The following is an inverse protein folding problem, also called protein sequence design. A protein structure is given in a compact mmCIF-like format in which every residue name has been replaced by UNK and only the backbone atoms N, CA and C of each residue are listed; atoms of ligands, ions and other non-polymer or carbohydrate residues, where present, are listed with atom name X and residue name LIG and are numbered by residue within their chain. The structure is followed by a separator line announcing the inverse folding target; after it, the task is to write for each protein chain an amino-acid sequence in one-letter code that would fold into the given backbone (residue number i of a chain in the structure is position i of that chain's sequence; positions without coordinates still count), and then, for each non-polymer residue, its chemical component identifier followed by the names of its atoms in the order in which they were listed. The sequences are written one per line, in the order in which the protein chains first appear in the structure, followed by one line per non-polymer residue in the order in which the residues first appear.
data_IF_320108098648
#
_entry.id   IF_320108098648
#
_cell.length_a   1.000
_cell.length_b   1.000
_cell.length_c   1.000
_cell.angle_alpha   90.00
_cell.angle_beta   90.00
_cell.angle_gamma   90.00
#
_symmetry.space_group_name_H-M   'P 1'
#
loop_
_entity.id
_entity.type
_entity.pdbx_description
1 polymer ?
#
# COMPACT_ATOMS: atom_id res chain seq x y z
N UNK A 1 0.05 -0.46 -15.26
CA UNK A 1 1.43 -0.24 -14.90
C UNK A 1 2.42 -1.15 -15.57
N UNK A 2 3.54 -1.33 -15.96
CA UNK A 2 4.10 -1.88 -16.52
C UNK A 2 5.77 -1.50 -15.71
N UNK A 3 6.65 -2.78 -15.30
CA UNK A 3 7.81 -2.78 -14.78
C UNK A 3 7.42 -1.49 -13.47
N UNK A 4 6.47 -1.44 -12.67
CA UNK A 4 6.80 -0.35 -11.86
C UNK A 4 6.88 -1.23 -10.52
N UNK A 5 7.51 -0.41 -9.40
CA UNK A 5 7.67 -0.89 -7.84
C UNK A 5 6.81 0.73 -7.07
N UNK A 6 6.00 0.06 -6.38
CA UNK A 6 5.52 1.17 -5.29
C UNK A 6 6.43 0.83 -3.96
N UNK A 7 7.22 1.71 -3.48
CA UNK A 7 7.92 1.15 -2.16
C UNK A 7 8.24 2.07 -0.79
N UNK A 8 8.44 2.17 0.43
CA UNK A 8 8.04 2.64 1.27
C UNK A 8 6.86 3.71 1.65
N UNK A 9 6.17 3.42 1.01
CA UNK A 9 4.50 4.64 1.30
C UNK A 9 3.71 4.39 2.08
N UNK A 10 3.51 5.82 2.99
CA UNK A 10 2.62 5.47 4.01
C UNK A 10 0.99 6.16 2.99
N UNK A 11 0.03 5.33 3.34
CA UNK A 11 -1.41 5.43 2.50
C UNK A 11 -2.19 4.88 3.53
N UNK A 12 -2.94 6.12 4.21
CA UNK A 12 -3.58 5.73 5.43
C UNK A 12 -5.28 7.39 5.44
N UNK A 13 -6.01 6.30 6.17
CA UNK A 13 -6.94 7.25 6.45
C UNK A 13 -7.89 7.98 5.02
N UNK A 14 -7.97 7.24 4.26
CA UNK A 14 -9.04 7.86 2.77
C UNK A 14 -10.36 8.02 3.26
N UNK A 15 -10.90 9.15 3.04
CA UNK A 15 -11.41 9.97 3.61
C UNK A 15 -12.86 8.85 2.88
N UNK A 16 -14.05 8.62 4.48
CA UNK A 16 -14.95 7.38 3.95
C UNK A 16 -15.87 8.10 3.73
N UNK A 17 -16.27 9.05 3.82
CA UNK A 17 -17.51 9.89 3.44
C UNK A 17 -17.32 11.40 2.83
N UNK A 18 -17.56 12.14 1.81
CA UNK A 18 -17.59 13.20 1.22
C UNK A 18 -18.99 14.08 0.49
N UNK A 19 -18.92 15.35 0.32
CA UNK A 19 -20.12 15.66 0.15
C UNK A 19 -20.05 15.04 -1.91
N UNK A 20 -18.59 15.37 -2.24
CA UNK A 20 -18.77 14.60 -3.49
C UNK A 20 -18.84 13.29 -3.79
N UNK A 21 -18.53 12.41 -3.19
CA UNK A 21 -19.24 10.93 -2.61
C UNK A 21 -20.81 11.23 -2.91
N UNK A 22 -21.28 11.95 -1.85
CA UNK A 22 -23.07 11.50 -1.74
C UNK A 22 -23.48 12.07 -3.39
N UNK A 23 -22.77 13.27 -3.97
CA UNK A 23 -23.41 13.63 -5.36
C UNK A 23 -23.08 12.22 -6.27
N UNK A 24 -22.18 11.80 -6.25
CA UNK A 24 -22.00 10.72 -7.55
C UNK A 24 -22.76 9.52 -6.92
N UNK A 25 -23.04 9.38 -6.19
CA UNK A 25 -24.65 8.32 -5.91
C UNK A 25 -26.11 8.55 -5.84
N UNK A 26 -26.55 9.93 -6.60
CA UNK A 26 -26.79 10.58 -6.34
C UNK A 26 -27.88 11.35 -5.21
N UNK A 27 -27.17 11.77 -4.29
CA UNK A 27 -27.66 12.06 -3.13
C UNK A 27 -27.81 10.82 -1.69
N UNK A 28 -27.74 9.65 -1.98
CA UNK A 28 -27.87 8.82 -1.66
C UNK A 28 -26.22 8.63 -0.48
N UNK A 29 -26.41 7.78 0.88
CA UNK A 29 -25.38 7.79 2.07
C UNK A 29 -24.24 6.83 0.87
N UNK A 30 -23.22 7.57 1.04
CA UNK A 30 -22.17 6.59 0.01
C UNK A 30 -20.62 6.59 0.58
N UNK A 31 -20.19 5.53 1.25
CA UNK A 31 -18.97 5.51 1.84
C UNK A 31 -18.08 4.97 0.95
N UNK A 32 -16.94 5.63 0.57
CA UNK A 32 -15.40 4.91 -0.24
C UNK A 32 -14.39 5.66 0.13
N UNK A 33 -13.93 4.99 1.61
CA UNK A 33 -12.93 4.80 2.26
C UNK A 33 -11.86 4.07 2.00
N UNK A 34 -11.07 4.15 0.34
CA UNK A 34 -10.19 2.52 0.04
C UNK A 34 -9.11 3.09 0.05
N UNK A 35 -8.38 2.06 0.61
CA UNK A 35 -6.33 2.23 0.34
C UNK A 35 -6.17 2.14 -1.02
N UNK A 36 -6.49 0.95 -2.12
CA UNK A 36 -5.43 1.04 -3.15
C UNK A 36 -6.22 0.16 -4.14
N UNK A 37 -5.98 -0.11 -5.45
CA UNK A 37 -6.30 -1.01 -6.24
C UNK A 37 -4.74 -1.44 -7.10
N UNK A 38 -4.37 -2.07 -6.44
CA UNK A 38 -2.53 -3.13 -6.40
C UNK A 38 -2.68 -4.16 -7.70
N UNK A 39 -2.24 -3.78 -8.39
CA UNK A 39 -2.10 -4.97 -10.40
C UNK A 39 -1.22 -4.14 -11.51
N UNK A 40 -0.61 -4.70 -11.99
CA UNK A 40 0.43 -4.46 -13.30
C UNK A 40 0.91 -5.66 -13.79
N UNK A 41 1.71 -5.40 -14.75
CA UNK A 41 2.47 -6.20 -15.64
C UNK A 41 4.24 -5.96 -15.52
N UNK A 42 4.24 -7.03 -14.46
CA UNK A 42 5.46 -7.23 -13.72
C UNK A 42 6.01 -5.53 -12.88
N UNK A 43 5.07 -5.89 -11.86
CA UNK A 43 4.47 -4.87 -10.68
C UNK A 43 5.12 -5.45 -9.14
N UNK A 44 5.58 -4.43 -8.57
CA UNK A 44 6.03 -4.71 -7.22
C UNK A 44 5.38 -4.00 -5.93
N UNK A 45 5.22 -4.24 -5.18
CA UNK A 45 4.49 -3.35 -4.11
C UNK A 45 5.07 -4.07 -2.70
N UNK A 46 5.86 -3.36 -2.11
CA UNK A 46 6.93 -3.55 -0.90
C UNK A 46 7.26 -2.54 0.26
N UNK A 47 7.20 -3.14 1.33
CA UNK A 47 7.65 -2.11 2.51
C UNK A 47 6.33 -0.95 2.70
N UNK A 48 5.12 -0.91 2.36
CA UNK A 48 4.34 -0.28 2.05
C UNK A 48 3.42 -0.42 3.58
N UNK A 49 3.04 0.65 4.07
CA UNK A 49 1.61 0.56 4.88
C UNK A 49 0.43 1.63 4.43
N UNK A 50 -0.46 0.55 4.47
CA UNK A 50 -1.75 1.34 4.88
C UNK A 50 -2.28 0.74 5.94
N UNK A 51 -2.97 1.80 6.71
CA UNK A 51 -3.79 2.29 7.78
C UNK A 51 -5.24 2.84 7.55
N UNK A 52 -5.88 2.64 8.97
CA UNK A 52 -7.43 2.91 8.93
C UNK A 52 -8.14 3.19 7.08
N UNK A 53 -7.74 2.38 6.29
CA UNK A 53 -8.34 2.35 5.08
C UNK A 53 -9.91 0.81 5.30
N UNK A 54 -10.78 1.87 4.66
CA UNK A 54 -11.98 0.72 5.30
C UNK A 54 -12.11 -0.76 4.33
N UNK A 55 -11.82 -0.34 3.39
CA UNK A 55 -11.35 -1.57 2.12
C UNK A 55 -10.27 -1.19 1.32
N UNK A 56 -10.72 -2.23 0.55
CA UNK A 56 -9.13 -2.46 -0.79
C UNK A 56 -8.01 -2.13 -0.22
N UNK A 57 -7.72 -3.39 0.65
CA UNK A 57 -6.22 -3.20 1.60
C UNK A 57 -5.31 -4.27 1.35
N UNK A 58 -4.98 -4.21 -0.05
CA UNK A 58 -5.24 -3.63 -0.99
C UNK A 58 -6.65 -4.30 -2.07
N UNK A 59 -6.95 -4.27 -3.31
CA UNK A 59 -7.60 -4.79 -3.53
C UNK A 59 -6.71 -5.38 -5.50
N UNK A 60 -6.27 -6.23 -5.10
CA UNK A 60 -6.07 -7.04 -6.56
C UNK A 60 -6.45 -6.75 -7.55
N UNK A 61 -6.48 -5.64 -8.55
CA UNK A 61 -7.22 -5.45 -9.70
C UNK A 61 -6.61 -5.44 -10.85
N UNK A 62 -6.69 -6.64 -11.72
CA UNK A 62 -5.96 -6.18 -12.83
C UNK A 62 -6.67 -5.65 -13.86
N UNK A 63 -6.14 -4.89 -14.78
CA UNK A 63 -6.50 -4.14 -16.41
C UNK A 63 -6.34 -4.84 -17.26
N UNK A 64 -7.69 -4.62 -18.34
CA UNK A 64 -7.52 -5.66 -18.95
C UNK A 64 -6.02 -5.05 -20.06
N UNK A 65 -6.09 -4.05 -20.00
CA UNK A 65 -4.67 -3.85 -21.04
C UNK A 65 -3.58 -4.59 -20.35
N UNK A 66 -3.23 -4.31 -19.32
CA UNK A 66 -2.40 -5.17 -18.40
C UNK A 66 -2.68 -6.78 -18.73
N UNK A 67 -3.73 -7.75 -18.20
CA UNK A 67 -3.78 -9.25 -18.82
C UNK A 67 -3.74 -9.85 -19.84
N UNK A 68 -3.91 -8.40 -21.21
CA UNK A 68 -3.41 -8.77 -22.69
C UNK A 68 -1.99 -8.91 -23.01
N UNK A 69 -1.05 -8.35 -21.98
CA UNK A 69 0.35 -8.53 -22.29
C UNK A 69 0.46 -10.01 -21.98
N UNK A 70 1.63 -10.43 -22.52
CA UNK A 70 2.13 -11.65 -22.38
C UNK A 70 1.21 -12.77 -23.03
N UNK A 71 0.63 -12.73 -23.89
CA UNK A 71 -0.57 -13.64 -24.42
C UNK A 71 -1.15 -13.99 -23.71
N UNK A 72 -1.92 -12.60 -23.35
CA UNK A 72 -3.42 -12.58 -22.37
C UNK A 72 -2.71 -13.11 -21.03
N UNK A 73 -1.68 -12.80 -20.12
CA UNK A 73 -1.44 -13.25 -19.44
C UNK A 73 -0.20 -12.58 -18.31
N UNK A 74 -0.72 -11.18 -18.79
CA UNK A 74 0.33 -10.22 -18.75
C UNK A 74 0.41 -9.62 -16.98
N UNK A 75 -1.05 -9.72 -15.77
CA UNK A 75 -0.74 -9.50 -14.86
C UNK A 75 -0.16 -10.20 -13.74
N UNK A 76 0.81 -9.87 -13.46
CA UNK A 76 2.21 -10.30 -12.61
C UNK A 76 2.76 -9.06 -11.72
N UNK A 77 1.94 -9.91 -10.39
CA UNK A 77 2.16 -8.79 -9.14
C UNK A 77 3.03 -9.31 -7.72
N UNK A 78 4.06 -8.75 -7.19
CA UNK A 78 4.89 -9.21 -6.10
C UNK A 78 4.22 -8.36 -4.74
N UNK A 79 3.91 -8.58 -3.64
CA UNK A 79 2.99 -7.86 -2.79
C UNK A 79 3.30 -8.34 -1.59
N UNK A 80 5.00 -8.01 -0.84
CA UNK A 80 6.00 -8.39 -0.12
C UNK A 80 6.08 -7.21 1.49
N UNK A 81 6.28 -7.75 2.14
CA UNK A 81 6.53 -7.17 3.40
C UNK A 81 6.04 -5.62 4.19
N UNK A 82 4.82 -6.03 3.23
CA UNK A 82 3.87 -4.51 3.29
C UNK A 82 2.85 -4.75 4.59
N UNK A 83 2.49 -3.31 5.71
CA UNK A 83 1.91 -3.48 6.80
C UNK A 83 0.18 -3.07 6.41
N UNK A 84 -0.38 -3.93 6.86
CA UNK A 84 -1.82 -3.24 6.34
C UNK A 84 -2.65 -3.33 7.93
N UNK A 85 -3.36 -2.39 8.36
CA UNK A 85 -3.59 -1.91 9.42
C UNK A 85 -4.92 -1.61 9.58
N UNK A 86 -5.82 -1.91 10.39
CA UNK A 86 -7.41 -1.24 10.87
C UNK A 86 -8.09 -0.98 9.47
N UNK A 87 -8.13 -2.33 9.12
CA UNK A 87 -9.08 -2.39 7.46
C UNK A 87 -10.40 -2.70 8.57
N UNK A 88 -11.76 -1.89 7.84
CA UNK A 88 -13.13 -2.24 8.46
C UNK A 88 -14.16 -2.96 6.99
N UNK A 89 -13.80 -3.20 5.95
CA UNK A 89 -14.74 -3.92 5.05
C UNK A 89 -13.88 -5.37 4.53
N UNK A 90 -13.26 -5.03 2.81
CA UNK A 90 -12.95 -6.49 2.39
C UNK A 90 -11.78 -6.91 2.37
N UNK A 91 -10.86 -5.92 3.43
CA UNK A 91 -9.36 -5.78 3.43
C UNK A 91 -8.37 -6.27 2.01
N UNK A 92 -7.53 -7.26 2.10
CA UNK A 92 -7.36 -7.34 0.54
C UNK A 92 -8.29 -8.87 -0.20
N UNK A 93 -8.66 -8.25 -1.89
CA UNK A 93 -9.47 -9.12 -2.24
C UNK A 93 -9.53 -8.85 -3.96
N UNK A 94 -10.11 -9.89 -4.87
CA UNK A 94 -9.64 -10.07 -6.35
C UNK A 94 -9.09 -10.80 -6.90
N UNK A 95 -8.26 -9.97 -7.80
CA UNK A 95 -6.91 -10.65 -8.54
C UNK A 95 -7.56 -12.04 -9.57
N UNK A 96 -8.88 -12.23 -10.81
CA UNK A 96 -9.65 -12.07 -11.55
C UNK A 96 -8.15 -12.39 -12.37
N UNK A 97 -7.77 -13.46 -12.94
CA UNK A 97 -6.73 -14.10 -13.91
C UNK A 97 -5.56 -13.74 -13.72
N UNK A 98 -5.19 -12.89 -12.28
CA UNK A 98 -3.51 -12.50 -12.54
C UNK A 98 -2.80 -13.48 -11.38
N UNK A 99 -1.23 -13.27 -12.08
CA UNK A 99 -0.31 -13.92 -11.13
C UNK A 99 -0.24 -13.06 -9.77
N UNK A 100 0.12 -13.86 -8.66
CA UNK A 100 0.17 -12.78 -7.61
C UNK A 100 0.53 -13.32 -6.56
N UNK A 101 2.06 -13.02 -5.92
CA UNK A 101 2.96 -13.41 -4.68
C UNK A 101 2.40 -12.59 -3.71
N UNK A 102 2.07 -13.17 -2.44
CA UNK A 102 1.84 -12.44 -1.30
C UNK A 102 3.06 -13.13 -0.16
N UNK A 103 3.82 -12.44 -0.03
CA UNK A 103 5.02 -12.54 0.64
C UNK A 103 5.42 -11.66 1.89
N UNK A 104 5.22 -12.89 3.21
CA UNK A 104 5.96 -11.60 4.54
C UNK A 104 5.39 -10.58 4.87
N UNK A 105 4.11 -10.51 4.46
CA UNK A 105 3.25 -9.43 4.87
C UNK A 105 2.81 -9.23 6.44
N UNK A 106 2.51 -8.20 6.95
CA UNK A 106 2.15 -8.25 8.35
C UNK A 106 0.53 -7.44 8.31
N UNK A 107 -0.52 -8.26 9.09
CA UNK A 107 -1.36 -7.85 9.04
C UNK A 107 -2.06 -7.87 10.48
N UNK A 108 -2.19 -6.35 10.84
CA UNK A 108 -2.85 -6.21 12.16
C UNK A 108 -4.31 -5.51 12.03
N UNK A 109 -5.38 -6.00 12.85
CA UNK A 109 -6.71 -5.91 13.11
C UNK A 109 -6.59 -4.85 13.97
N UNK A 110 -7.07 -4.04 13.78
CA UNK A 110 -7.13 -2.74 14.73
C UNK A 110 -8.67 -2.44 15.13
N UNK A 111 -9.15 -1.37 16.06
CA UNK A 111 -10.32 -1.01 16.67
C UNK A 111 -11.51 -0.76 15.38
N UNK A 112 -11.15 -0.35 14.19
CA UNK A 112 -12.21 -0.13 12.57
C UNK A 112 -12.14 -1.83 12.38
N UNK A 113 -11.50 -3.30 12.54
CA UNK A 113 -11.81 -4.36 11.82
C UNK A 113 -12.50 -5.21 13.11
N UNK A 114 -12.68 -5.00 13.68
CA UNK A 114 -13.33 -5.16 15.20
C UNK A 114 -14.71 -4.82 14.81
N UNK A 115 -15.00 -3.82 14.31
CA UNK A 115 -16.34 -3.81 13.82
C UNK A 115 -16.73 -4.04 12.61
N UNK A 116 -15.84 -4.84 11.88
CA UNK A 116 -16.20 -5.67 10.37
C UNK A 116 -16.61 -6.58 10.42
N UNK A 117 -17.01 -7.07 9.70
CA UNK A 117 -18.16 -8.41 9.47
C UNK A 117 -16.82 -9.60 9.82
N UNK A 118 -17.62 -10.74 10.42
CA UNK A 118 -16.92 -11.91 11.02
C UNK A 118 -16.13 -12.26 9.91
N UNK A 119 -14.95 -13.01 10.47
CA UNK A 119 -14.00 -13.53 9.34
C UNK A 119 -12.69 -12.49 8.44
N UNK A 120 -12.83 -10.98 8.66
CA UNK A 120 -12.36 -10.22 8.22
C UNK A 120 -11.20 -9.85 8.98
N UNK A 121 -11.12 -10.06 9.88
CA UNK A 121 -9.78 -9.58 10.95
C UNK A 121 -8.97 -11.10 10.82
N UNK A 122 -8.86 -11.54 10.17
CA UNK A 122 -8.15 -12.93 9.77
C UNK A 122 -7.53 -13.06 8.60
N UNK A 123 -8.01 -11.87 7.60
CA UNK A 123 -8.15 -12.32 6.20
C UNK A 123 -6.67 -11.63 5.65
N UNK A 124 -6.35 -12.95 4.32
CA UNK A 124 -5.15 -12.74 4.26
C UNK A 124 -5.00 -11.94 2.70
N UNK A 125 -6.02 -12.33 1.78
CA UNK A 125 -6.85 -12.54 0.22
C UNK A 125 -8.21 -13.13 0.01
N UNK A 126 -9.11 -12.43 -0.51
CA UNK A 126 -10.24 -13.14 -0.85
C UNK A 126 -10.18 -13.17 -2.45
N UNK A 127 -9.71 -13.90 -2.84
CA UNK A 127 -9.01 -14.17 -4.65
C UNK A 127 -10.95 -14.82 -4.90
N UNK A 128 -10.94 -13.93 -6.32
CA UNK A 128 -12.31 -13.77 -7.08
C UNK A 128 -12.16 -14.02 -8.56
N UNK A 129 -13.05 -14.40 -9.39
CA UNK A 129 -13.58 -14.24 -10.86
C UNK A 129 -14.24 -13.27 -11.46
N UNK A 130 -14.38 -12.97 -12.68
CA UNK A 130 -14.98 -11.90 -13.49
C UNK A 130 -16.31 -13.06 -13.84
N UNK A 131 -17.76 -12.38 -13.20
CA UNK A 131 -18.44 -12.98 -13.44
C UNK A 131 -18.58 -13.00 -14.80
N UNK A 132 -20.34 -13.68 -14.65
CA UNK A 132 -19.94 -14.20 -16.46
C UNK A 132 -21.38 -12.83 -17.20
N UNK A 133 -21.53 -11.93 -16.15
CA UNK A 133 -22.28 -10.91 -16.60
C UNK A 133 -21.68 -9.53 -15.92
N UNK A 134 -20.55 -9.49 -16.33
CA UNK A 134 -19.11 -8.16 -15.61
C UNK A 134 -19.67 -7.42 -16.64
N UNK A 135 -19.82 -6.17 -16.02
CA UNK A 135 -20.06 -4.94 -16.64
C UNK A 135 -19.22 -4.60 -18.07
N UNK A 136 -17.57 -5.31 -17.39
CA UNK A 136 -16.83 -4.94 -18.36
C UNK A 136 -16.60 -5.89 -19.11
N UNK A 137 -17.28 -6.78 -19.97
CA UNK A 137 -17.35 -7.94 -20.24
C UNK A 137 -16.92 -7.94 -22.09
N UNK A 138 -17.24 -6.24 -21.95
CA UNK A 138 -16.51 -6.12 -23.60
C UNK A 138 -15.16 -6.05 -23.80
N UNK A 139 -14.03 -5.38 -22.48
CA UNK A 139 -13.15 -5.39 -22.57
C UNK A 139 -11.94 -6.69 -21.94
N UNK A 140 -13.31 -7.48 -20.84
CA UNK A 140 -12.27 -8.42 -20.39
C UNK A 140 -13.49 -9.82 -20.29
N UNK A 141 -13.76 -10.14 -21.41
CA UNK A 141 -14.58 -11.37 -22.40
C UNK A 141 -13.53 -12.84 -21.97
N UNK A 142 -12.50 -12.35 -22.28
CA UNK A 142 -10.91 -13.56 -22.11
C UNK A 142 -10.81 -14.02 -21.24
N UNK A 143 -11.07 -13.08 -20.10
CA UNK A 143 -10.94 -13.79 -18.43
C UNK A 143 -12.12 -13.89 -17.70
N UNK A 144 -12.79 -13.76 -18.10
CA UNK A 144 -14.44 -14.31 -17.54
C UNK A 144 -14.28 -15.48 -17.41
N UNK A 145 -14.16 -15.95 -15.67
CA UNK A 145 -14.53 -17.18 -15.27
C UNK A 145 -13.14 -17.43 -15.17
N UNK A 146 -11.96 -16.96 -15.32
CA UNK A 146 -10.86 -17.40 -14.76
C UNK A 146 -9.93 -16.81 -13.80
N UNK A 147 -9.79 -18.38 -12.77
CA UNK A 147 -9.09 -17.73 -11.78
C UNK A 147 -7.84 -17.52 -11.58
N UNK A 148 -7.18 -16.60 -11.23
CA UNK A 148 -5.52 -16.24 -10.84
C UNK A 148 -5.23 -17.75 -10.01
N UNK A 149 -3.74 -17.44 -9.93
CA UNK A 149 -2.68 -18.34 -9.93
C UNK A 149 -1.73 -17.39 -8.58
N UNK A 150 -1.83 -17.97 -7.31
CA UNK A 150 -1.44 -17.41 -6.09
C UNK A 150 -0.27 -17.99 -5.55
N UNK A 151 0.75 -17.51 -5.25
CA UNK A 151 1.83 -17.84 -4.14
C UNK A 151 1.94 -17.11 -3.08
N UNK A 152 0.87 -17.77 -1.68
CA UNK A 152 1.12 -16.82 -0.31
C UNK A 152 1.97 -17.52 0.91
N UNK A 153 2.63 -16.70 1.42
CA UNK A 153 3.86 -17.31 2.34
C UNK A 153 3.88 -16.52 3.05
N UNK A 154 4.45 -16.96 4.21
CA UNK A 154 5.00 -16.32 5.40
C UNK A 154 4.47 -15.05 5.78
N UNK A 155 3.11 -14.94 5.55
CA UNK A 155 2.32 -13.58 6.14
C UNK A 155 2.19 -13.52 7.64
N UNK A 156 2.33 -12.82 8.12
CA UNK A 156 1.35 -12.79 9.76
C UNK A 156 -0.01 -12.10 10.21
N UNK A 157 -0.35 -12.68 10.71
CA UNK A 157 -1.43 -12.40 11.25
C UNK A 157 -2.01 -12.11 12.60
N UNK A 158 -1.32 -10.52 13.51
CA UNK A 158 -1.73 -10.77 14.66
C UNK A 158 -2.50 -10.96 15.07
N UNK A 159 -2.51 -11.75 16.53
CA UNK A 159 -3.94 -12.17 17.24
C UNK A 159 -4.04 -13.52 16.48
N UNK A 160 -4.30 -13.83 15.66
CA UNK A 160 -4.06 -15.26 14.93
C UNK A 160 -3.10 -16.07 14.59
N UNK A 161 -2.41 -17.10 15.83
CA UNK A 161 -1.46 -18.11 14.87
C UNK A 161 -1.83 -19.40 14.11
N UNK A 162 -3.06 -19.35 13.94
CA UNK A 162 -3.58 -20.24 13.10
C UNK A 162 -3.33 -19.96 11.74
N UNK A 163 -3.66 -18.89 11.12
CA UNK A 163 -3.72 -18.39 9.70
C UNK A 163 -2.06 -17.88 9.48
N UNK A 164 -1.41 -17.59 10.61
CA UNK A 164 0.35 -17.25 10.87
C UNK A 164 0.68 -18.66 10.31
N UNK A 165 0.23 -19.69 10.52
CA UNK A 165 0.98 -20.55 10.66
C UNK A 165 0.61 -21.68 8.91
N UNK A 166 -0.94 -21.09 9.01
CA UNK A 166 -1.41 -21.89 7.68
C UNK A 166 -2.01 -20.63 6.84
N UNK A 167 -1.27 -19.96 6.03
CA UNK A 167 -1.87 -18.84 5.46
C UNK A 167 -3.39 -18.97 4.75
N UNK A 168 -2.68 -20.96 4.39
CA UNK A 168 -4.27 -20.95 3.26
C UNK A 168 -5.43 -21.22 3.39
N UNK A 169 -5.70 -22.08 4.62
CA UNK A 169 -7.02 -22.99 4.71
C UNK A 169 -8.29 -21.24 5.51
N UNK A 170 -7.71 -20.71 6.48
CA UNK A 170 -8.68 -20.25 7.06
C UNK A 170 -8.39 -18.32 6.46
N UNK A 171 -7.34 -18.18 5.93
CA UNK A 171 -6.79 -16.97 5.56
C UNK A 171 -6.94 -16.45 3.59
N UNK A 172 -7.26 -17.39 2.90
CA UNK A 172 -7.59 -17.67 1.76
C UNK A 172 -9.14 -18.30 1.43
N UNK A 173 -9.00 -19.69 1.73
CA UNK A 173 -9.81 -20.47 1.40
C UNK A 173 -11.40 -20.33 1.71
N UNK A 174 -11.19 -20.35 3.26
CA UNK A 174 -12.32 -20.00 4.17
C UNK A 174 -13.27 -18.88 3.91
N UNK A 175 -12.18 -17.54 2.77
CA UNK A 175 -12.65 -16.47 2.51
C UNK A 175 -12.93 -15.99 1.27
N UNK A 176 -12.97 -17.14 0.36
CA UNK A 176 -14.08 -17.16 -0.97
C UNK A 176 -15.19 -17.51 -0.74
N UNK A 177 -16.16 -17.30 -1.82
CA UNK A 177 -17.27 -17.48 -2.25
C UNK A 177 -17.53 -18.36 -3.62
N UNK A 178 -18.41 -18.86 -4.02
CA UNK A 178 -18.43 -18.79 -5.56
C UNK A 178 -19.71 -18.13 -6.10
N UNK A 179 -20.08 -16.99 -5.50
CA UNK A 179 -21.08 -16.01 -6.21
C UNK A 179 -21.40 -15.92 -7.32
N UNK A 180 -19.63 -15.46 -7.82
CA UNK A 180 -19.41 -15.18 -9.79
C UNK A 180 -19.14 -16.28 -10.07
N UNK A 181 -19.01 -17.36 -9.84
CA UNK A 181 -18.50 -18.33 -10.18
C UNK A 181 -20.05 -19.56 -11.05
N UNK A 182 -20.19 -19.41 -12.50
CA UNK A 182 -21.11 -19.84 -13.46
C UNK A 182 -21.41 -20.93 -13.11
N UNK A 183 -20.43 -22.08 -12.20
CA UNK A 183 -20.87 -23.73 -12.57
C UNK A 183 -20.27 -24.01 -11.52
N UNK A 184 -20.40 -25.27 -10.48
CA UNK A 184 -20.06 -25.57 -9.14
C UNK A 184 -18.87 -26.33 -10.18
N UNK A 185 -18.36 -26.81 -11.16
CA UNK A 185 -17.56 -27.38 -11.50
C UNK A 185 -16.11 -25.92 -11.66
N UNK A 186 -16.35 -24.93 -11.63
CA UNK A 186 -15.49 -23.85 -11.73
C UNK A 186 -15.37 -23.46 -10.56
N UNK A 187 -16.01 -23.20 -9.74
CA UNK A 187 -15.91 -23.31 -8.34
C UNK A 187 -14.97 -24.38 -7.43
N UNK A 188 -15.19 -25.80 -7.83
CA UNK A 188 -14.48 -27.06 -7.36
C UNK A 188 -12.93 -26.96 -7.61
N UNK A 189 -12.77 -26.04 -8.51
CA UNK A 189 -10.94 -25.54 -8.59
C UNK A 189 -10.52 -24.39 -7.87
N UNK A 190 -11.28 -24.16 -7.20
CA UNK A 190 -10.99 -22.47 -6.07
C UNK A 190 -9.48 -22.84 -5.71
N UNK A 191 -9.43 -24.42 -4.97
CA UNK A 191 -8.22 -24.30 -4.61
C UNK A 191 -7.02 -24.73 -5.22
N UNK A 192 -6.81 -24.61 -6.48
CA UNK A 192 -5.81 -25.15 -7.33
C UNK A 192 -5.25 -24.03 -7.87
N UNK A 193 -5.52 -22.46 -7.25
CA UNK A 193 -4.93 -21.17 -7.44
C UNK A 193 -3.56 -21.30 -6.87
N UNK A 194 -3.58 -22.28 -5.26
CA UNK A 194 -2.67 -22.25 -5.20
C UNK A 194 -0.99 -22.52 -5.60
N UNK A 195 -0.49 -21.97 -5.97
CA UNK A 195 1.09 -22.49 -6.46
C UNK A 195 1.90 -22.70 -5.36
N UNK A 196 2.77 -23.76 -5.33
CA UNK A 196 4.23 -23.94 -4.64
C UNK A 196 5.31 -23.44 -4.52
N UNK A 197 5.47 -22.63 -5.61
CA UNK A 197 6.67 -21.57 -5.68
C UNK A 197 6.21 -20.35 -6.44
N UNK A 198 7.13 -19.33 -6.19
CA UNK A 198 7.01 -17.73 -6.79
C UNK A 198 6.22 -18.53 -8.25
N UNK A 199 4.97 -17.42 -7.96
CA UNK A 199 4.26 -17.27 -9.66
C UNK A 199 4.93 -15.78 -10.30
N UNK A 200 5.35 -15.22 -9.90
CA UNK A 200 6.18 -13.60 -10.35
C UNK A 200 7.31 -13.59 -9.42
N UNK A 201 8.52 -13.12 -10.45
CA UNK A 201 9.83 -12.69 -10.12
C UNK A 201 9.91 -11.53 -9.40
N UNK A 202 10.39 -11.50 -8.02
CA UNK A 202 10.06 -10.62 -6.96
C UNK A 202 11.29 -9.52 -8.34
N UNK A 203 12.35 -9.58 -8.82
CA UNK A 203 13.51 -8.98 -9.00
C UNK A 203 14.43 -8.97 -7.53
N UNK A 204 15.29 -8.01 -7.95
CA UNK A 204 16.28 -7.67 -6.44
C UNK A 204 15.51 -6.48 -5.66
N UNK A 205 15.00 -7.18 -4.35
CA UNK A 205 13.81 -6.76 -3.52
C UNK A 205 14.75 -7.83 -2.09
N UNK A 206 15.27 -6.81 -1.11
CA UNK A 206 15.62 -7.57 -0.09
C UNK A 206 14.13 -7.99 1.27
N UNK A 207 14.17 -8.69 1.24
CA UNK A 207 12.86 -9.94 1.80
C UNK A 207 12.91 -9.86 3.19
N UNK A 208 12.31 -9.71 3.94
CA UNK A 208 12.49 -9.65 5.54
C UNK A 208 11.42 -10.90 6.16
N UNK A 209 11.55 -11.01 7.37
CA UNK A 209 10.29 -11.73 8.00
C UNK A 209 9.15 -10.69 7.77
N UNK A 210 7.93 -11.29 8.36
CA UNK A 210 6.61 -10.55 8.93
C UNK A 210 7.26 -10.13 9.88
N UNK A 211 7.91 -10.17 11.06
CA UNK A 211 7.75 -9.59 12.33
C UNK A 211 9.19 -8.01 11.65
N UNK A 212 10.26 -8.60 11.37
CA UNK A 212 11.19 -7.27 10.99
C UNK A 212 10.53 -6.20 9.64
N UNK A 213 10.24 -7.01 8.87
CA UNK A 213 9.08 -6.11 7.88
C UNK A 213 8.46 -4.86 8.77
N UNK A 214 7.53 -5.62 9.73
CA UNK A 214 6.54 -4.79 10.72
C UNK A 214 7.53 -3.66 11.01
N UNK A 215 8.69 -3.90 11.80
CA UNK A 215 9.31 -2.98 12.55
C UNK A 215 10.42 -1.80 11.31
N UNK A 216 10.50 -2.03 10.60
CA UNK A 216 11.04 -1.83 9.04
C UNK A 216 10.14 -0.77 8.41
N UNK A 217 9.09 -0.96 8.39
CA UNK A 217 7.89 -0.15 7.75
C UNK A 217 7.38 0.93 8.53
N UNK A 218 7.47 0.57 10.07
CA UNK A 218 7.22 1.11 11.06
C UNK A 218 8.04 2.54 11.32
N UNK A 219 9.49 1.92 11.36
CA UNK A 219 10.71 2.82 11.05
C UNK A 219 10.38 4.13 10.21
N UNK A 220 10.73 3.36 9.07
CA UNK A 220 11.37 3.84 7.77
C UNK A 220 10.03 4.34 6.79
N UNK A 221 9.07 3.84 6.88
CA UNK A 221 8.03 4.09 5.34
C UNK A 221 7.03 5.54 5.57
N UNK A 222 7.15 6.40 4.65
CA UNK A 222 6.71 7.55 4.05
C UNK A 222 7.72 8.64 4.27
N UNK A 223 7.70 10.01 4.64
CA UNK A 223 8.55 11.09 4.57
C UNK A 223 8.94 10.85 6.56
N UNK A 224 9.86 10.25 6.34
CA UNK A 224 10.58 9.17 7.37
C UNK A 224 11.70 10.06 8.33
N UNK A 225 12.24 10.71 7.55
CA UNK A 225 13.62 11.97 8.10
C UNK A 225 12.70 13.11 9.11
N UNK A 226 11.27 13.43 8.29
CA UNK A 226 11.03 14.41 9.46
C UNK A 226 9.30 13.97 9.38
N UNK A 227 8.84 13.29 10.16
CA UNK A 227 7.34 12.63 10.00
C UNK A 227 6.56 14.02 10.74
N UNK A 228 5.54 14.43 9.98
CA UNK A 228 4.84 15.59 10.66
C UNK A 228 3.96 15.03 11.20
N UNK A 229 3.20 15.74 12.38
CA UNK A 229 1.79 15.36 13.25
C UNK A 229 0.95 14.33 12.70
N UNK A 230 0.60 14.10 11.73
CA UNK A 230 -0.14 13.26 10.91
C UNK A 230 0.46 11.83 10.90
N UNK A 231 1.48 11.52 10.44
CA UNK A 231 1.94 10.36 10.35
C UNK A 231 2.51 10.15 11.31
N UNK A 232 3.20 10.95 12.48
CA UNK A 232 3.60 10.43 13.90
C UNK A 232 2.34 9.96 14.79
N UNK A 233 0.78 10.16 13.96
CA UNK A 233 -0.37 9.48 15.09
C UNK A 233 -0.60 8.28 14.17
N UNK A 234 -0.54 8.36 13.06
CA UNK A 234 -0.97 6.94 12.37
C UNK A 234 0.37 5.77 12.32
N UNK A 235 1.05 6.14 12.41
CA UNK A 235 2.76 5.29 13.12
C UNK A 235 2.58 4.77 14.56
N UNK A 236 2.27 5.49 15.32
CA UNK A 236 1.31 5.91 17.01
C UNK A 236 0.83 4.29 17.16
N UNK A 237 -0.64 5.03 15.86
CA UNK A 237 -2.24 3.80 16.10
C UNK A 237 -1.86 2.70 15.90
N UNK A 238 -0.92 2.41 14.90
CA UNK A 238 -0.70 1.15 14.24
C UNK A 238 -0.10 0.57 15.34
N UNK A 239 1.39 0.80 16.03
CA UNK A 239 2.41 0.71 16.73
C UNK A 239 1.50 0.10 18.20
N UNK A 240 -0.10 1.20 18.53
CA UNK A 240 -0.29 0.37 20.02
C UNK A 240 -1.96 -0.14 19.57
N UNK A 241 -2.21 -0.26 18.75
CA UNK A 241 -3.51 -0.75 17.81
C UNK A 241 -4.54 -0.03 18.47
N UNK A 242 -4.04 1.45 17.93
CA UNK A 242 -5.14 2.39 18.29
C UNK A 242 -5.93 3.11 17.06
N UNK A 243 -6.68 3.72 17.71
CA UNK A 243 -7.86 4.58 16.15
C UNK A 243 -8.02 6.07 16.79
N UNK A 244 -7.29 6.57 17.34
CA UNK A 244 -7.36 7.93 17.73
C UNK A 244 -7.96 9.46 17.44
N UNK A 245 -8.17 9.01 15.83
CA UNK A 245 -8.90 10.05 15.06
C UNK A 245 -10.16 9.03 14.18
N UNK A 246 -11.42 9.58 14.75
CA UNK A 246 -12.73 9.26 14.02
C UNK A 246 -13.82 10.44 13.65
N UNK A 247 -13.66 10.73 12.54
CA UNK A 247 -14.89 11.60 11.94
C UNK A 247 -16.06 11.35 12.33
N UNK A 248 -16.72 12.48 12.51
CA UNK A 248 -17.87 12.36 12.74
C UNK A 248 -19.15 12.12 11.47
N UNK A 249 -19.68 11.37 11.12
CA UNK A 249 -20.66 11.13 10.05
C UNK A 249 -22.10 11.52 9.96
N UNK A 250 -22.78 12.56 11.19
CA UNK A 250 -23.86 12.51 11.62
C UNK A 250 -24.60 13.60 10.91
N UNK A 251 -24.05 14.36 10.55
CA UNK A 251 -24.09 15.21 9.77
C UNK A 251 -24.91 14.79 8.45
N UNK A 252 -24.68 13.31 8.03
CA UNK A 252 -25.64 12.97 6.85
C UNK A 252 -26.87 11.97 7.45
N UNK A 253 -26.78 11.71 8.42
CA UNK A 253 -28.28 10.76 9.00
C UNK A 253 -29.28 10.79 8.58
N UNK A 254 -29.85 11.76 7.82
CA UNK A 254 -30.86 11.65 6.99
C UNK A 254 -30.67 11.02 5.71
N UNK A 255 -29.85 10.48 5.36
CA UNK A 255 -29.54 10.26 4.20
C UNK A 255 -29.80 8.38 4.16
N UNK A 256 -30.91 8.14 3.27
CA UNK A 256 -30.71 5.99 2.82
C UNK A 256 -29.24 5.59 3.12
N UNK A 257 -29.26 4.79 3.47
CA UNK A 257 -28.14 4.18 3.64
C UNK A 257 -27.05 4.27 4.37
N UNK A 258 -27.47 5.21 5.41
CA UNK A 258 -26.24 5.95 6.51
C UNK A 258 -25.88 5.31 7.38
N UNK A 259 -24.88 5.21 7.97
CA UNK A 259 -23.85 4.47 8.78
C UNK A 259 -22.89 5.21 9.30
N UNK A 260 -22.72 4.91 10.95
CA UNK A 260 -21.50 6.08 10.88
C UNK A 260 -20.36 5.67 10.73
N UNK A 261 -19.52 6.15 10.95
CA UNK A 261 -17.73 5.90 10.74
C UNK A 261 -17.45 4.64 12.00
N UNK A 262 -16.69 3.72 11.11
CA UNK A 262 -16.10 2.93 11.97
C UNK A 262 -14.92 3.46 12.69
N UNK A 263 -14.20 3.38 13.77
CA UNK A 263 -13.02 3.44 14.47
C UNK A 263 -12.01 3.71 13.38
N UNK A 264 -11.36 4.67 13.68
CA UNK A 264 -10.22 5.22 12.64
C UNK A 264 -10.11 6.04 10.91
N UNK A 265 -11.54 5.87 10.97
CA UNK A 265 -11.87 6.56 9.58
C UNK A 265 -12.38 7.95 9.37
N UNK A 266 -11.91 8.85 8.75
CA UNK A 266 -12.05 10.05 8.62
C UNK A 266 -12.87 11.03 7.79
N UNK A 267 -13.69 11.67 7.14
CA UNK A 267 -14.69 11.95 6.59
C UNK A 267 -13.75 13.38 6.08
N UNK A 268 -13.42 14.11 6.65
CA UNK A 268 -12.23 15.16 6.06
C UNK A 268 -10.92 15.48 6.27
N UNK A 269 -9.93 15.88 5.87
CA UNK A 269 -8.56 16.31 6.40
C UNK A 269 -8.54 17.08 8.37
N UNK A 270 -9.61 17.85 7.58
CA UNK A 270 -9.89 18.46 8.69
C UNK A 270 -10.20 18.00 10.56
N UNK A 271 -10.92 16.60 10.52
CA UNK A 271 -11.15 15.69 11.54
C UNK A 271 -10.23 15.22 12.41
N UNK A 272 -8.86 15.67 11.95
CA UNK A 272 -7.96 15.26 12.81
C UNK A 272 -7.21 16.18 13.27
N UNK A 273 -7.77 17.52 13.38
CA UNK A 273 -7.64 18.70 13.97
C UNK A 273 -7.67 18.92 15.49
N UNK A 274 -8.62 18.74 16.19
CA UNK A 274 -9.20 18.26 17.33
C UNK A 274 -7.72 17.28 17.98
N UNK A 275 -7.87 16.39 17.42
CA UNK A 275 -7.06 15.23 18.00
C UNK A 275 -5.81 15.28 17.30
N UNK A 276 -5.02 16.38 17.15
CA UNK A 276 -3.43 16.51 16.94
C UNK A 276 -3.33 18.21 17.61
N UNK A 277 -4.25 19.22 17.80
CA UNK A 277 -4.13 20.57 18.62
C UNK A 277 -3.51 21.19 17.70
N UNK A 278 -3.87 20.74 16.46
CA UNK A 278 -3.12 22.01 15.38
C UNK A 278 -4.21 22.55 14.62
N UNK A 279 -4.28 23.73 14.28
CA UNK A 279 -4.95 24.81 13.42
C UNK A 279 -5.05 24.14 11.90
N UNK A 280 -4.15 23.83 10.76
CA UNK A 280 -4.37 22.81 9.70
C UNK A 280 -4.04 21.48 9.75
N UNK A 281 -4.51 20.67 8.98
CA UNK A 281 -4.59 19.25 8.70
C UNK A 281 -2.85 19.16 7.66
N UNK A 282 -2.64 20.13 7.00
CA UNK A 282 -1.22 20.47 6.44
C UNK A 282 -0.53 21.06 7.19
N UNK A 283 0.62 21.01 7.62
CA UNK A 283 1.73 21.55 8.06
C UNK A 283 2.38 22.46 6.50
N UNK A 284 2.45 23.83 7.08
CA UNK A 284 3.20 24.52 6.31
C UNK A 284 4.59 24.22 6.28
N UNK A 285 5.08 23.89 5.78
CA UNK A 285 6.61 23.53 5.92
C UNK A 285 7.61 25.19 6.15
N UNK A 286 8.14 25.16 7.31
CA UNK A 286 9.04 25.96 7.85
C UNK A 286 10.99 26.02 6.84
N UNK A 287 10.87 26.94 6.13
CA UNK A 287 12.31 26.54 5.49
C UNK A 287 13.29 27.08 7.25
N UNK A 288 14.03 25.91 7.43
CA UNK A 288 15.13 26.13 8.17
C UNK A 288 16.20 26.55 7.91
N UNK A 289 17.01 27.80 8.27
CA UNK A 289 18.44 28.57 7.94
C UNK A 289 18.93 28.09 8.63
N UNK A 290 19.72 27.04 8.33
CA UNK A 290 20.98 26.29 8.51
C UNK A 290 21.98 26.56 7.23
N UNK A 291 23.27 27.18 7.94
CA UNK A 291 24.41 27.64 6.98
C UNK A 291 24.92 26.79 5.89
N UNK A 292 24.69 25.37 6.31
CA UNK A 292 25.12 24.10 5.84
C UNK A 292 24.59 23.74 4.78
N UNK A 293 22.87 24.33 4.68
CA UNK A 293 22.47 24.35 3.44
C UNK A 293 22.50 26.04 2.11
N UNK A 294 23.51 26.36 2.55
CA UNK A 294 23.65 27.53 1.59
C UNK A 294 24.29 27.04 0.47
N UNK A 295 23.01 27.41 -1.04
CA UNK A 295 23.65 27.31 -2.53
C UNK A 295 23.59 28.18 -3.01
N UNK A 296 24.85 28.42 -3.64
CA UNK A 296 25.33 29.80 -3.93
C UNK A 296 25.34 29.78 -5.61
N UNK A 297 24.63 29.17 -6.39
CA UNK A 297 24.55 29.28 -7.74
C UNK A 297 22.80 28.55 -8.08
N UNK A 298 22.13 27.78 -7.02
CA UNK A 298 20.82 27.61 -6.82
C UNK A 298 20.53 26.39 -7.77
N UNK A 299 21.65 24.72 -7.81
CA UNK A 299 21.56 23.90 -8.39
C UNK A 299 21.17 22.83 -7.77
N UNK A 300 20.42 23.38 -6.40
CA UNK A 300 20.06 22.14 -5.09
C UNK A 300 20.62 21.85 -4.20
N UNK A 301 22.04 21.92 -4.57
CA UNK A 301 22.93 21.03 -3.81
C UNK A 301 24.12 22.42 -2.70
N UNK A 302 24.09 22.14 -1.91
CA UNK A 302 24.67 22.61 -0.57
C UNK A 302 26.11 23.17 -1.17
N UNK A 303 26.70 24.25 -0.97
CA UNK A 303 28.24 24.90 -1.48
C UNK A 303 29.15 23.69 -0.33
N UNK A 304 28.83 23.07 1.27
CA UNK A 304 29.88 22.62 1.87
C UNK A 304 29.66 21.17 1.30
N UNK A 305 28.65 20.21 0.88
CA UNK A 305 28.69 19.27 -0.07
C UNK A 305 29.26 18.89 -1.00
N UNK A 306 29.53 20.17 -1.87
CA UNK A 306 29.86 20.16 -3.15
C UNK A 306 31.67 20.27 -3.01
N UNK A 307 32.18 21.16 -1.80
CA UNK A 307 33.28 20.86 -1.76
C UNK A 307 33.78 19.86 -1.12
N UNK A 308 33.10 19.37 -0.48
CA UNK A 308 33.24 17.91 0.50
C UNK A 308 33.42 17.09 -1.37
N UNK A 309 32.82 17.01 -2.34
CA UNK A 309 32.78 16.01 -3.40
C UNK A 309 33.72 16.50 -4.36
N UNK A 310 34.36 17.70 -4.54
CA UNK A 310 35.06 18.20 -5.32
C UNK A 310 34.38 18.89 -6.69
N UNK A 311 33.50 19.25 -6.61
CA UNK A 311 32.18 20.50 -7.55
C UNK A 311 32.95 21.67 -7.21
N UNK A 312 31.94 22.65 -8.03
CA UNK A 312 32.18 24.11 -7.81
C UNK A 312 31.65 24.68 -7.39
N UNK A 313 30.86 25.70 -6.06
CA UNK A 313 29.87 25.82 -5.72
C UNK A 313 29.88 27.19 -6.67
N UNK A 314 29.97 27.73 -7.76
CA UNK A 314 29.50 28.56 -8.60
C UNK A 314 29.36 28.46 -9.90
N UNK A 315 28.61 27.14 -10.04
CA UNK A 315 28.69 26.29 -11.70
C UNK A 315 27.64 25.52 -11.52
N UNK A 316 26.79 25.79 -11.29
CA UNK A 316 25.32 24.97 -11.40
C UNK A 316 24.92 24.14 -12.94
N UNK A 317 25.85 23.81 -13.52
CA UNK A 317 25.86 23.33 -14.80
C UNK A 317 26.24 21.94 -14.36
N UNK A 318 27.24 21.73 -12.81
CA UNK A 318 27.70 20.75 -12.74
C UNK A 318 26.66 19.81 -11.44
N UNK A 319 25.66 20.47 -11.38
CA UNK A 319 24.91 19.62 -10.50
C UNK A 319 24.12 18.72 -11.39
N UNK A 320 23.98 18.63 -12.48
CA UNK A 320 23.15 17.42 -13.34
C UNK A 320 24.33 16.78 -13.95
N UNK A 321 25.73 17.28 -14.09
CA UNK A 321 27.18 16.09 -14.12
C UNK A 321 26.77 14.77 -13.48
N UNK A 322 27.38 13.73 -13.77
CA UNK A 322 27.46 12.13 -13.21
C UNK A 322 28.96 12.36 -12.53
N UNK A 323 29.42 12.95 -12.33
CA UNK A 323 31.15 12.77 -11.82
C UNK A 323 31.17 12.15 -10.56
N UNK A 324 30.26 12.62 -9.46
CA UNK A 324 30.08 11.87 -7.84
C UNK A 324 30.15 10.39 -8.30
N UNK A 325 28.92 9.66 -8.94
CA UNK A 325 28.44 8.38 -8.88
C UNK A 325 29.33 8.08 -9.92
N UNK A 326 29.81 6.77 -9.03
CA UNK A 326 30.69 5.97 -9.43
C UNK A 326 30.92 5.27 -10.59
N UNK A 327 29.54 5.01 -10.95
CA UNK A 327 28.63 4.23 -12.34
C UNK A 327 28.44 5.31 -13.24
N UNK A 328 28.47 6.66 -13.02
CA UNK A 328 28.16 8.03 -14.30
C UNK A 328 26.37 7.89 -14.63
N UNK A 329 25.99 7.23 -14.12
CA UNK A 329 24.47 6.75 -14.03
C UNK A 329 23.23 7.95 -13.38
N UNK A 330 24.16 8.13 -12.02
CA UNK A 330 23.05 9.69 -11.57
C UNK A 330 23.91 10.83 -11.23
N UNK A 331 23.29 11.68 -11.18
CA UNK A 331 23.62 12.90 -11.33
C UNK A 331 23.75 13.65 -10.12
N UNK A 332 24.89 14.55 -9.91
CA UNK A 332 25.71 15.07 -8.45
C UNK A 332 24.49 15.26 -7.72
N UNK A 333 22.86 15.88 -8.28
CA UNK A 333 21.76 16.30 -7.36
C UNK A 333 21.26 14.91 -6.58
N UNK A 334 20.96 13.78 -7.66
CA UNK A 334 20.65 12.43 -7.26
C UNK A 334 21.37 12.02 -5.89
N UNK A 335 22.41 12.02 -5.67
CA UNK A 335 23.71 11.56 -4.94
C UNK A 335 23.55 12.81 -3.88
N UNK A 336 23.58 13.93 -3.84
CA UNK A 336 23.61 14.64 -2.73
C UNK A 336 21.59 14.04 -2.30
N UNK A 337 20.81 14.17 -2.81
CA UNK A 337 19.37 13.84 -2.46
C UNK A 337 19.54 12.36 -2.06
N UNK A 338 20.48 11.17 -2.43
CA UNK A 338 20.16 10.15 -2.00
C UNK A 338 21.01 9.86 -0.39
N UNK A 339 22.04 10.90 -0.28
CA UNK A 339 23.22 10.73 0.88
C UNK A 339 22.34 11.80 2.21
N UNK A 340 21.38 12.29 1.81
CA UNK A 340 20.13 12.77 3.26
C UNK A 340 19.44 11.77 3.69
N UNK A 341 18.94 10.73 3.23
CA UNK A 341 18.81 9.87 3.25
C UNK A 341 19.42 8.64 3.68
N UNK A 342 20.26 8.49 3.65
CA UNK A 342 21.89 7.26 3.67
C UNK A 342 21.16 6.49 4.77
N UNK A 343 20.96 6.49 5.63
CA UNK A 343 20.83 5.94 7.01
C UNK A 343 18.79 5.23 7.26
N UNK A 344 18.05 5.84 6.49
CA UNK A 344 17.13 5.49 6.25
C UNK A 344 17.36 4.49 5.37
N UNK A 345 17.78 4.46 4.50
CA UNK A 345 18.13 3.48 3.22
C UNK A 345 18.77 2.34 3.79
N UNK A 346 19.77 2.23 4.77
CA UNK A 346 20.30 0.95 5.10
C UNK A 346 19.57 0.73 6.61
N UNK A 347 18.79 1.30 6.97
CA UNK A 347 17.89 1.01 8.13
C UNK A 347 17.13 0.05 7.53
N UNK A 348 16.03 0.59 6.05
CA UNK A 348 15.35 0.11 5.64
C UNK A 348 15.58 -1.88 5.57
N UNK A 349 17.29 -2.01 4.76
CA UNK A 349 17.40 -3.33 4.17
C UNK A 349 17.94 -4.23 5.37
N UNK A 350 18.14 -3.54 7.11
CA UNK A 350 18.96 -4.22 7.79
C UNK A 350 18.05 -5.41 7.93
N UNK A 351 18.77 -6.58 8.42
CA UNK A 351 17.87 -7.90 8.99
C UNK A 351 17.40 -8.81 7.79
N UNK A 352 17.03 -8.14 6.59
CA UNK A 352 17.01 -8.79 5.47
C UNK A 352 17.82 -9.52 4.49
N UNK A 353 16.92 -10.44 3.24
CA UNK A 353 17.90 -11.27 2.47
C UNK A 353 17.90 -10.31 1.10
N UNK A 354 18.34 -10.17 -0.20
CA UNK A 354 18.31 -9.78 -1.46
C UNK A 354 17.97 -11.23 -1.58
N UNK A 355 16.40 -11.43 -2.25
CA UNK A 355 16.13 -12.25 -3.43
C UNK A 355 16.25 -11.56 -4.83
N UNK A 356 16.72 -12.89 -5.94
CA UNK A 356 16.76 -12.28 -7.18
C UNK A 356 15.93 -13.32 -7.79
#
# INVERSE_FOLDING_TARGET
MQNSTVQWCLAAQALRVSDVKLAAAGGKFASHGYGGNWGGNNASYHHNLIAHCESRVPRLGPRYTTLALNNNNGERVDIRNNVFYNWGGEGCYGGEAQHVNIVGNYYKPGPGTDQAKSGRSYRIAKPDVYPIDYSGKDKYGLWLQTWGKFYINENKTEGNTAVTQDNWTNGVFAQMDKNNCATDALWNQHQQIRANALVVEAGRVTTHTADDAYARVLESVGASNYRDKVDALIVNDVANRKASCTGDASRWSGLSGYSQNKSGYINAPTDIITTLGISNPYDVLTTVASPNLKDTDGDGIPDSWEEEYGLNPKKSADGKETTVDKNGKYTNLEMYLNSLVQDIMVKGASGGKVIE
#
